data_IF_019501945036
#
_entry.id   IF_019501945036
#
_cell.length_a   1.000
_cell.length_b   1.000
_cell.length_c   1.000
_cell.angle_alpha   90.00
_cell.angle_beta   90.00
_cell.angle_gamma   90.00
#
_symmetry.space_group_name_H-M   'P 1'
#
loop_
_entity.id
_entity.type
_entity.pdbx_description
1 polymer ?
#
# COMPACT_ATOMS: atom_id res chain seq x y z
N UNK A 1 -1.80 6.75 -3.32
CA UNK A 1 -2.37 5.94 -3.29
C UNK A 1 -3.76 5.24 -4.43
N UNK A 2 -4.82 6.15 -4.07
CA UNK A 2 -5.91 5.86 -5.31
C UNK A 2 -5.44 6.51 -6.87
N UNK A 3 -4.87 7.25 -6.90
CA UNK A 3 -4.25 7.51 -8.41
C UNK A 3 -3.25 6.36 -8.99
N UNK A 4 -2.33 5.88 -8.03
CA UNK A 4 -1.18 5.00 -8.22
C UNK A 4 -1.88 3.81 -8.82
N UNK A 5 -3.23 2.98 -7.90
CA UNK A 5 -3.77 2.48 -8.90
C UNK A 5 -4.20 2.06 -9.97
N UNK A 6 -4.53 3.36 -10.32
CA UNK A 6 -4.89 4.12 -11.60
C UNK A 6 -4.01 3.37 -12.76
N UNK A 7 -2.69 4.16 -12.01
CA UNK A 7 -1.62 4.63 -12.76
C UNK A 7 -1.38 2.79 -13.23
N UNK A 8 -1.35 1.98 -12.06
CA UNK A 8 -0.87 -0.01 -12.48
C UNK A 8 -2.04 0.17 -13.44
N UNK A 9 -2.97 0.16 -13.62
CA UNK A 9 -4.18 -0.12 -14.56
C UNK A 9 -3.60 0.24 -15.94
N UNK A 10 -3.97 1.52 -16.11
CA UNK A 10 -3.18 1.63 -17.84
C UNK A 10 -2.10 1.01 -18.00
N UNK A 11 -0.48 0.72 -16.83
CA UNK A 11 0.32 0.30 -17.31
C UNK A 11 0.22 -1.59 -17.83
N UNK A 12 -0.77 -2.08 -16.86
CA UNK A 12 -1.06 -3.48 -17.43
C UNK A 12 -2.34 -3.91 -18.00
N UNK A 13 -3.09 -2.71 -18.74
CA UNK A 13 -4.12 -2.82 -19.43
C UNK A 13 -3.94 -1.76 -20.95
N UNK A 14 -3.57 -0.94 -20.66
CA UNK A 14 -3.34 0.09 -21.53
C UNK A 14 -1.95 0.65 -22.29
N UNK A 15 -1.50 0.26 -22.06
CA UNK A 15 0.30 0.37 -22.29
C UNK A 15 0.56 -1.09 -23.23
N UNK A 16 -0.44 -2.29 -23.17
CA UNK A 16 -0.07 -3.41 -24.02
C UNK A 16 -0.96 -3.24 -25.24
N UNK A 17 -2.40 -3.28 -24.88
CA UNK A 17 -3.55 -2.40 -26.18
C UNK A 17 -2.94 -0.74 -27.22
N UNK A 18 -2.58 0.22 -26.18
CA UNK A 18 -2.60 1.30 -26.93
C UNK A 18 -1.10 1.83 -27.20
N UNK A 19 -0.16 1.56 -26.67
CA UNK A 19 0.98 1.51 -27.02
C UNK A 19 1.48 2.47 -26.25
N UNK A 20 2.63 3.02 -26.86
CA UNK A 20 3.93 4.28 -26.10
C UNK A 20 3.26 5.40 -25.04
N UNK A 21 1.97 5.78 -25.89
CA UNK A 21 1.48 7.24 -25.45
C UNK A 21 0.81 6.91 -23.90
N UNK A 22 0.72 5.43 -23.71
CA UNK A 22 -0.54 5.08 -22.63
C UNK A 22 0.45 5.09 -21.72
N UNK A 23 1.88 4.60 -22.15
CA UNK A 23 3.21 5.05 -20.99
C UNK A 23 3.68 6.11 -20.36
N UNK A 24 3.66 7.06 -22.06
CA UNK A 24 4.10 8.28 -21.44
C UNK A 24 2.83 8.95 -20.51
N UNK A 25 1.71 8.55 -20.88
CA UNK A 25 0.48 9.07 -19.58
C UNK A 25 1.06 9.07 -18.46
N UNK A 26 0.83 7.45 -18.32
CA UNK A 26 1.32 6.85 -16.69
C UNK A 26 2.21 7.09 -16.23
N UNK A 27 3.21 7.86 -16.86
CA UNK A 27 4.65 8.48 -16.20
C UNK A 27 4.07 10.40 -15.87
N UNK A 28 3.70 10.70 -16.43
CA UNK A 28 2.92 12.22 -16.43
C UNK A 28 2.56 11.87 -14.95
N UNK A 29 0.98 10.81 -15.41
CA UNK A 29 0.51 11.17 -13.97
C UNK A 29 0.90 10.79 -12.33
N UNK A 30 2.25 9.25 -12.63
CA UNK A 30 2.91 9.05 -11.72
C UNK A 30 3.18 10.29 -11.25
N UNK A 31 4.49 11.20 -11.92
CA UNK A 31 4.60 12.28 -11.44
C UNK A 31 4.05 13.13 -10.40
N UNK A 32 2.51 13.86 -10.96
CA UNK A 32 1.99 14.09 -10.20
C UNK A 32 1.46 13.29 -8.36
N UNK A 33 1.11 11.84 -8.87
CA UNK A 33 1.40 11.23 -7.54
C UNK A 33 2.60 11.57 -6.30
N UNK A 34 4.06 11.66 -7.33
CA UNK A 34 5.12 11.62 -6.27
C UNK A 34 5.01 12.91 -5.69
N UNK A 35 4.50 13.97 -6.25
CA UNK A 35 4.31 15.47 -5.19
C UNK A 35 3.31 14.83 -4.29
N UNK A 36 2.14 14.69 -4.93
CA UNK A 36 1.17 14.55 -3.53
C UNK A 36 1.80 13.53 -2.62
N UNK A 37 2.37 12.37 -3.13
CA UNK A 37 2.46 11.64 -1.62
C UNK A 37 3.33 11.79 -1.09
N UNK A 38 4.26 12.62 -1.33
CA UNK A 38 5.36 13.34 -0.76
C UNK A 38 4.67 14.42 -0.03
N UNK A 39 4.05 15.09 -0.28
CA UNK A 39 3.13 16.45 0.59
C UNK A 39 2.59 15.69 1.92
N UNK A 40 1.67 15.07 1.44
CA UNK A 40 1.04 14.10 2.46
C UNK A 40 2.04 13.26 3.44
N UNK A 41 2.63 12.56 3.20
CA UNK A 41 3.49 12.04 3.82
C UNK A 41 4.59 12.75 4.70
N UNK A 42 4.55 13.95 4.10
CA UNK A 42 5.62 14.78 5.51
C UNK A 42 4.66 15.31 5.91
N UNK A 43 3.81 16.17 5.91
CA UNK A 43 3.17 17.42 6.14
C UNK A 43 2.24 16.70 7.42
N UNK A 44 1.37 15.76 6.72
CA UNK A 44 0.36 15.31 7.97
C UNK A 44 0.95 14.93 9.20
N UNK A 45 1.68 13.68 9.39
CA UNK A 45 2.92 13.80 10.56
C UNK A 45 3.39 15.24 11.17
N UNK A 46 3.81 16.09 10.16
CA UNK A 46 4.29 17.22 10.71
C UNK A 46 3.32 17.94 11.70
N UNK A 47 1.59 18.13 10.69
CA UNK A 47 1.24 18.92 11.69
C UNK A 47 0.55 18.19 13.06
N UNK A 48 0.57 16.80 13.15
CA UNK A 48 0.06 15.85 14.00
C UNK A 48 1.10 16.57 15.28
N UNK A 49 2.43 16.84 14.95
CA UNK A 49 4.01 17.00 16.08
C UNK A 49 3.47 18.72 16.28
N UNK A 50 3.17 18.96 15.39
CA UNK A 50 3.31 20.37 15.74
C UNK A 50 2.14 21.25 16.26
N UNK A 51 1.06 20.64 15.75
CA UNK A 51 -0.37 21.24 16.23
C UNK A 51 -1.11 20.85 17.38
N UNK A 52 -1.49 19.19 16.69
CA UNK A 52 -1.82 18.04 18.10
C UNK A 52 -1.18 17.83 18.86
N UNK A 53 -1.91 17.96 20.23
CA UNK A 53 -1.65 17.21 21.36
C UNK A 53 -1.89 15.41 21.21
N UNK A 54 -1.29 14.67 20.78
CA UNK A 54 -1.49 13.37 20.60
C UNK A 54 -1.05 12.05 21.49
N UNK A 55 -1.83 11.45 22.82
CA UNK A 55 -1.40 10.59 23.48
C UNK A 55 -1.05 9.41 22.36
N UNK A 56 -0.48 8.41 23.63
CA UNK A 56 -0.34 7.18 22.98
C UNK A 56 -1.34 6.07 22.54
N UNK A 57 -2.74 6.22 23.83
CA UNK A 57 -4.04 5.91 23.83
C UNK A 57 -4.73 6.04 22.65
N UNK A 58 -4.33 6.99 21.88
CA UNK A 58 -4.67 7.64 20.76
C UNK A 58 -4.28 7.26 19.19
N UNK A 59 -3.26 6.50 19.27
CA UNK A 59 -2.56 5.87 18.09
C UNK A 59 -3.63 5.01 17.68
N UNK A 60 -3.78 4.77 16.03
CA UNK A 60 -4.39 4.06 15.70
C UNK A 60 -3.53 3.73 14.08
N UNK A 61 -3.86 2.58 13.57
CA UNK A 61 -3.30 2.30 12.42
C UNK A 61 -3.49 3.39 11.13
N UNK A 62 -4.52 3.71 11.22
CA UNK A 62 -5.27 5.23 10.41
C UNK A 62 -4.03 6.17 9.81
N UNK A 63 -2.80 6.09 10.98
CA UNK A 63 -1.76 6.97 10.89
C UNK A 63 -0.84 6.29 9.68
N UNK A 64 -1.31 5.10 9.57
CA UNK A 64 -0.21 4.47 8.36
C UNK A 64 -0.62 5.02 7.20
N UNK A 65 -2.03 5.82 6.68
CA UNK A 65 -2.50 5.97 5.33
C UNK A 65 -2.05 7.37 4.74
N UNK A 66 -1.51 8.08 5.44
CA UNK A 66 -0.47 9.03 5.19
C UNK A 66 0.86 8.41 4.39
N UNK A 67 1.52 7.72 5.02
CA UNK A 67 2.96 7.00 5.19
C UNK A 67 3.06 6.07 3.53
N UNK A 68 1.52 5.01 3.54
CA UNK A 68 1.51 4.29 3.04
C UNK A 68 1.65 5.10 1.33
N UNK A 69 1.17 6.03 1.26
CA UNK A 69 0.85 7.17 -0.09
C UNK A 69 2.17 7.01 -0.91
N UNK A 70 3.61 6.92 -0.21
CA UNK A 70 4.84 6.81 -1.00
C UNK A 70 5.78 6.01 -1.21
N UNK A 71 4.65 4.66 -0.72
CA UNK A 71 4.99 3.08 -0.86
C UNK A 71 4.15 2.75 -1.87
N UNK A 72 2.90 2.93 -1.96
CA UNK A 72 2.67 2.76 -3.24
C UNK A 72 2.93 3.40 -4.63
N UNK A 73 3.46 4.98 -4.12
CA UNK A 73 4.25 5.99 -5.03
C UNK A 73 5.28 5.27 -5.93
N UNK A 74 6.23 4.59 -4.50
CA UNK A 74 7.20 3.65 -5.20
C UNK A 74 7.14 2.78 -5.78
N UNK A 75 5.95 1.43 -5.51
CA UNK A 75 5.82 0.48 -6.20
C UNK A 75 4.94 0.47 -7.59
N UNK A 76 4.04 1.92 -7.69
CA UNK A 76 3.78 2.02 -9.31
C UNK A 76 4.98 2.45 -10.37
N UNK A 77 6.00 3.60 -9.57
CA UNK A 77 7.14 4.10 -10.55
C UNK A 77 7.85 2.99 -10.74
N UNK A 78 8.08 1.69 -10.15
CA UNK A 78 8.98 0.73 -10.61
C UNK A 78 7.88 0.10 -11.96
N UNK A 79 6.44 -0.04 -11.62
CA UNK A 79 5.76 -0.50 -13.18
C UNK A 79 6.05 0.85 -14.11
N UNK A 80 6.00 1.74 -13.79
CA UNK A 80 6.06 3.15 -14.66
C UNK A 80 7.34 2.54 -15.22
N UNK A 81 8.80 2.54 -14.72
CA UNK A 81 10.23 2.57 -15.31
C UNK A 81 10.34 1.45 -16.17
N UNK A 82 9.48 0.40 -16.08
CA UNK A 82 9.66 -0.53 -17.10
C UNK A 82 9.43 -0.48 -18.24
N UNK A 83 8.13 0.19 -18.59
CA UNK A 83 7.60 0.50 -19.85
C UNK A 83 8.16 1.66 -20.53
N UNK A 84 8.92 2.74 -19.93
CA UNK A 84 10.12 3.47 -20.33
C UNK A 84 10.90 3.10 -21.52
N UNK A 85 10.96 3.59 -23.04
CA UNK A 85 11.65 3.34 -23.55
C UNK A 85 13.32 4.16 -23.49
N UNK A 86 13.10 5.72 -22.96
CA UNK A 86 13.95 6.76 -22.71
C UNK A 86 14.46 5.91 -21.46
N UNK A 87 15.86 5.49 -21.62
CA UNK A 87 17.12 5.19 -20.45
C UNK A 87 17.01 5.95 -19.24
N UNK A 88 17.00 7.67 -19.39
CA UNK A 88 16.82 8.09 -18.30
C UNK A 88 15.94 8.75 -17.66
N UNK A 89 14.63 8.27 -18.43
CA UNK A 89 13.34 8.69 -17.64
C UNK A 89 13.18 7.67 -16.53
N UNK A 90 13.71 6.65 -17.43
CA UNK A 90 13.41 4.83 -16.65
C UNK A 90 14.44 4.93 -15.60
N UNK A 91 15.56 5.52 -15.76
CA UNK A 91 16.46 5.72 -14.49
C UNK A 91 16.07 6.67 -13.13
N UNK A 92 15.79 7.77 -13.66
CA UNK A 92 15.39 8.89 -12.75
C UNK A 92 13.79 8.45 -12.12
N UNK A 93 12.68 7.59 -12.47
CA UNK A 93 11.63 7.18 -12.07
C UNK A 93 12.47 5.73 -11.46
N UNK A 94 12.73 5.03 -11.20
CA UNK A 94 13.61 3.97 -10.47
C UNK A 94 14.42 5.18 -9.24
N UNK A 95 15.22 5.76 -9.44
CA UNK A 95 15.87 6.59 -8.14
C UNK A 95 15.28 6.95 -7.80
N UNK A 96 13.82 7.57 -7.81
CA UNK A 96 12.63 8.50 -6.86
C UNK A 96 12.12 7.88 -6.44
N UNK A 97 11.63 6.06 -6.85
CA UNK A 97 11.12 5.16 -6.63
C UNK A 97 11.71 4.61 -5.05
N UNK A 98 12.89 4.23 -5.38
CA UNK A 98 14.07 4.21 -4.30
C UNK A 98 13.64 4.89 -3.31
N UNK A 99 13.80 6.45 -3.61
CA UNK A 99 13.42 7.30 -2.60
C UNK A 99 12.66 7.21 -1.67
N UNK A 100 11.30 7.19 -2.61
CA UNK A 100 9.83 7.10 -2.02
C UNK A 100 9.58 5.51 -1.31
N UNK A 101 10.26 4.84 -1.32
CA UNK A 101 10.15 3.60 -0.41
C UNK A 101 11.03 3.90 0.88
N UNK A 102 12.40 4.45 0.55
CA UNK A 102 12.77 4.40 1.85
C UNK A 102 12.82 5.63 2.33
N UNK A 103 11.75 6.51 2.05
CA UNK A 103 10.79 7.39 2.88
C UNK A 103 9.53 6.73 3.73
N UNK A 104 8.50 5.84 3.03
CA UNK A 104 7.58 5.53 3.60
C UNK A 104 7.87 4.24 4.00
N UNK A 105 8.60 3.14 3.95
CA UNK A 105 8.16 2.18 4.44
C UNK A 105 9.44 2.35 6.54
N UNK A 106 10.44 3.10 6.68
CA UNK A 106 10.77 3.25 7.86
C UNK A 106 9.97 3.82 8.80
N UNK A 107 9.19 5.10 8.33
CA UNK A 107 8.28 5.71 8.76
C UNK A 107 6.75 4.51 8.97
N UNK A 108 6.55 4.44 8.06
CA UNK A 108 5.85 3.35 8.23
C UNK A 108 6.16 2.11 9.47
N UNK A 109 7.42 1.56 9.58
CA UNK A 109 7.97 0.63 11.09
C UNK A 109 8.12 0.78 12.22
N UNK A 110 8.12 2.65 12.05
CA UNK A 110 8.11 3.32 13.30
C UNK A 110 6.34 3.21 14.03
N UNK A 111 5.82 3.75 12.90
CA UNK A 111 3.95 3.39 13.44
C UNK A 111 3.80 1.76 13.79
N UNK A 112 3.96 0.92 13.19
CA UNK A 112 3.88 -0.22 13.45
C UNK A 112 4.47 -0.54 14.84
N UNK A 113 5.32 -0.26 15.26
CA UNK A 113 5.65 -0.70 16.69
C UNK A 113 5.38 0.50 17.69
N UNK A 114 4.79 1.59 17.38
CA UNK A 114 3.97 2.41 17.94
C UNK A 114 2.29 1.94 18.48
N UNK A 115 2.00 1.68 17.81
CA UNK A 115 0.64 0.83 17.41
C UNK A 115 0.56 -0.45 17.81
N UNK A 116 1.89 -1.66 17.71
CA UNK A 116 2.04 -2.47 18.58
C UNK A 116 1.64 -2.61 19.84
N UNK A 117 3.27 -1.61 20.59
CA UNK A 117 3.14 -0.81 21.87
C UNK A 117 1.84 -0.46 22.67
N UNK A 118 1.15 0.49 21.73
CA UNK A 118 -0.64 0.18 22.43
C UNK A 118 -1.23 -0.63 22.55
N UNK A 119 -1.08 -1.64 21.30
CA UNK A 119 -1.95 -3.02 21.51
C UNK A 119 -1.50 -3.35 22.88
N UNK A 120 -0.11 -3.39 23.11
CA UNK A 120 0.11 -4.50 24.66
C UNK A 120 -0.23 -3.70 25.95
N UNK A 121 -0.59 -2.12 25.86
CA UNK A 121 -0.96 -1.39 26.85
C UNK A 121 -2.44 -1.18 26.74
N UNK A 122 -3.13 -1.43 25.53
CA UNK A 122 -4.59 -0.61 25.93
C UNK A 122 -5.14 -2.14 24.83
N UNK A 123 -6.61 -1.98 25.41
CA UNK A 123 -7.53 -3.01 24.35
C UNK A 123 -7.68 -2.85 22.99
N UNK A 124 -7.77 -4.01 22.42
CA UNK A 124 -7.75 -4.21 20.86
C UNK A 124 -8.97 -2.36 20.54
N UNK A 125 -8.68 -2.26 19.41
CA UNK A 125 -9.58 -1.01 19.05
C UNK A 125 -10.82 -1.38 19.26
N UNK A 126 -12.28 -0.38 19.55
CA UNK A 126 -12.91 -0.15 19.34
C UNK A 126 -14.15 -1.01 17.73
N UNK A 127 -15.22 -1.60 17.68
CA UNK A 127 -15.90 -2.16 17.21
C UNK A 127 -16.02 -1.17 15.60
N UNK A 128 -16.05 0.36 15.46
CA UNK A 128 -15.95 0.76 15.04
C UNK A 128 -15.37 1.18 13.67
N UNK A 129 -14.11 1.18 14.53
CA UNK A 129 -12.41 1.44 13.86
C UNK A 129 -11.85 -0.01 13.78
N UNK A 130 -12.62 -1.24 14.06
CA UNK A 130 -11.93 -2.55 14.17
C UNK A 130 -11.15 -2.87 12.59
N UNK A 131 -12.01 -2.72 11.59
CA UNK A 131 -11.50 -2.93 10.17
C UNK A 131 -9.94 -2.06 10.04
N UNK A 132 -9.92 -1.00 10.71
CA UNK A 132 -8.21 -0.40 10.01
C UNK A 132 -7.20 -1.85 11.13
N UNK A 133 -7.35 -3.08 11.98
CA UNK A 133 -6.66 -3.75 11.94
C UNK A 133 -5.87 -4.84 10.79
N UNK A 134 -6.80 -4.18 9.62
CA UNK A 134 -5.55 -5.00 8.64
C UNK A 134 -4.98 -4.26 7.78
N UNK A 135 -4.79 -2.49 8.28
CA UNK A 135 -3.91 -1.44 7.85
C UNK A 135 -2.61 -1.81 7.96
N UNK A 136 -2.04 -2.54 8.73
CA UNK A 136 -0.65 -2.99 8.53
C UNK A 136 0.08 -3.53 7.62
N UNK A 137 -0.56 -4.55 7.38
CA UNK A 137 -0.74 -5.28 5.70
C UNK A 137 -0.29 -4.52 4.65
N UNK A 138 -1.09 -3.18 4.99
CA UNK A 138 -0.79 -2.69 3.66
C UNK A 138 0.83 -2.09 3.34
N UNK A 139 1.56 -1.35 4.39
CA UNK A 139 2.83 -1.22 3.99
C UNK A 139 3.80 -2.54 3.75
N UNK A 140 3.51 -3.55 4.15
CA UNK A 140 4.07 -4.82 4.40
C UNK A 140 3.91 -5.67 3.75
N UNK A 141 2.78 -5.58 2.48
CA UNK A 141 2.76 -6.14 1.63
C UNK A 141 2.93 -5.20 0.67
N UNK A 142 2.72 -4.19 0.43
CA UNK A 142 2.83 -3.09 -1.12
C UNK A 142 4.21 -2.60 -0.27
N UNK A 143 5.24 -2.36 0.18
CA UNK A 143 6.23 -2.48 0.77
C UNK A 143 7.11 -3.79 0.22
N UNK A 144 6.75 -4.81 0.37
CA UNK A 144 7.83 -5.54 -0.40
C UNK A 144 7.20 -6.20 -1.76
N UNK A 145 6.19 -5.76 -2.26
CA UNK A 145 6.16 -6.37 -3.93
C UNK A 145 6.62 -4.56 -4.35
N UNK A 146 6.66 -3.48 -3.87
CA UNK A 146 7.37 -2.27 -4.08
C UNK A 146 9.15 -2.62 -4.30
N UNK A 147 9.42 -3.25 -3.50
CA UNK A 147 11.27 -3.12 -3.02
C UNK A 147 11.51 -4.26 -4.11
N UNK A 148 10.70 -5.69 -4.39
CA UNK A 148 10.85 -6.86 -5.12
C UNK A 148 11.06 -6.08 -6.39
N UNK A 149 9.56 -5.03 -7.24
CA UNK A 149 9.91 -4.98 -8.62
C UNK A 149 10.57 -4.29 -8.42
N UNK A 150 11.20 -3.02 -7.49
CA UNK A 150 12.49 -1.83 -8.10
C UNK A 150 13.56 -2.78 -8.16
N UNK A 151 13.87 -4.02 -7.22
CA UNK A 151 14.86 -4.80 -7.44
C UNK A 151 15.27 -5.16 -8.91
N UNK A 152 13.99 -6.31 -9.50
CA UNK A 152 13.84 -6.59 -11.13
C UNK A 152 14.04 -5.49 -12.06
N UNK A 153 12.89 -4.22 -11.85
CA UNK A 153 13.60 -3.11 -12.65
C UNK A 153 15.43 -2.94 -12.91
N UNK A 154 15.85 -2.78 -11.81
CA UNK A 154 17.19 -2.43 -11.83
C UNK A 154 18.61 -3.52 -12.26
N UNK A 155 18.13 -4.34 -12.47
CA UNK A 155 18.45 -5.27 -13.29
C UNK A 155 18.67 -4.75 -15.11
N UNK A 156 17.65 -4.17 -15.40
CA UNK A 156 17.62 -4.00 -17.03
C UNK A 156 18.17 -2.72 -16.82
N UNK A 157 17.77 -1.19 -16.16
CA UNK A 157 18.53 -0.50 -16.52
C UNK A 157 19.26 0.00 -15.65
N UNK A 158 20.12 -0.79 -15.02
CA UNK A 158 21.73 -0.33 -14.73
C UNK A 158 22.81 0.00 -15.42
N UNK A 159 22.39 -1.49 -15.98
CA UNK A 159 23.49 -1.76 -17.42
C UNK A 159 23.44 -0.70 -18.38
N UNK A 160 22.07 -0.54 -18.90
CA UNK A 160 21.43 -0.05 -19.92
C UNK A 160 22.51 1.78 -19.64
N UNK A 161 22.10 1.92 -18.59
CA UNK A 161 22.47 3.33 -18.34
C UNK A 161 24.26 3.60 -18.23
N UNK A 162 24.92 2.39 -17.71
CA UNK A 162 26.43 2.35 -16.60
C UNK A 162 26.04 3.46 -15.70
N UNK A 163 25.23 3.32 -15.06
CA UNK A 163 24.96 4.18 -13.42
C UNK A 163 26.06 3.69 -12.53
N UNK A 164 26.08 2.73 -12.16
CA UNK A 164 26.54 1.89 -11.31
C UNK A 164 27.48 0.59 -11.83
N UNK A 165 28.18 0.11 -10.79
CA UNK A 165 29.31 -1.00 -11.04
C UNK A 165 28.20 -1.98 -11.62
N UNK A 166 28.83 -3.09 -12.95
CA UNK A 166 27.93 -4.25 -13.74
C UNK A 166 27.38 -5.12 -13.06
N UNK A 167 27.14 -5.22 -11.96
CA UNK A 167 26.44 -6.04 -10.63
C UNK A 167 25.70 -6.11 -10.05
N UNK A 168 25.47 -4.44 -9.70
CA UNK A 168 24.70 -3.38 -9.13
C UNK A 168 23.34 -4.00 -8.84
N UNK A 169 22.43 -4.10 -10.04
CA UNK A 169 20.88 -4.66 -10.77
C UNK A 169 21.59 -5.72 -10.11
N UNK A 170 22.02 -7.31 -9.99
CA UNK A 170 22.03 -8.03 -9.36
C UNK A 170 22.02 -8.17 -7.62
N UNK A 171 22.69 -7.37 -7.13
CA UNK A 171 22.57 -7.26 -5.52
C UNK A 171 21.20 -6.27 -5.37
N UNK A 172 20.88 -5.72 -6.20
CA UNK A 172 19.64 -5.30 -5.34
C UNK A 172 18.30 -6.03 -5.65
N UNK A 173 18.07 -6.80 -7.07
CA UNK A 173 17.41 -7.49 -7.23
C UNK A 173 17.68 -8.69 -5.90
N UNK A 174 18.47 -8.86 -5.65
CA UNK A 174 18.52 -10.19 -4.32
C UNK A 174 18.30 -9.29 -3.25
N UNK A 175 18.65 -7.93 -2.57
CA UNK A 175 18.48 -7.43 -1.62
C UNK A 175 16.94 -7.02 -1.56
N UNK A 176 15.98 -7.15 -2.90
CA UNK A 176 14.61 -6.81 -2.59
C UNK A 176 13.89 -7.80 -2.41
N UNK A 177 14.50 -9.19 -3.21
CA UNK A 177 13.35 -10.47 -2.72
C UNK A 177 14.00 -10.95 -1.29
N UNK A 178 14.84 -10.34 -0.60
CA UNK A 178 15.02 -11.09 0.51
C UNK A 178 14.38 -10.26 1.59
N UNK A 179 14.20 -8.31 1.29
CA UNK A 179 13.38 -7.68 1.80
C UNK A 179 11.70 -8.01 1.87
N UNK A 180 11.44 -8.27 0.74
CA UNK A 180 9.87 -8.65 0.30
C UNK A 180 9.83 -9.91 1.34
N UNK A 181 10.56 -10.82 1.40
CA UNK A 181 10.09 -12.16 2.18
C UNK A 181 10.21 -11.73 3.56
N UNK A 182 11.10 -11.00 3.94
CA UNK A 182 11.23 -10.71 5.28
C UNK A 182 9.90 -9.63 5.88
N UNK A 183 9.55 -8.47 5.14
CA UNK A 183 7.97 -7.98 4.74
C UNK A 183 7.06 -8.72 5.18
N UNK A 184 6.98 -9.86 4.09
CA UNK A 184 5.70 -10.22 3.81
C UNK A 184 5.44 -11.07 5.25
N UNK A 185 6.33 -12.09 5.90
CA UNK A 185 6.39 -12.97 7.15
C UNK A 185 6.39 -11.86 7.99
N UNK A 186 6.47 -10.91 8.57
CA UNK A 186 6.28 -9.68 9.10
C UNK A 186 4.84 -9.80 9.44
N UNK A 187 3.88 -9.36 7.58
CA UNK A 187 2.66 -9.25 7.81
C UNK A 187 1.53 -10.46 8.25
N UNK A 188 2.54 -11.68 7.91
CA UNK A 188 1.78 -12.80 8.43
C UNK A 188 1.68 -12.65 10.26
N UNK A 189 2.27 -12.13 10.92
CA UNK A 189 2.04 -11.42 12.06
C UNK A 189 0.89 -11.20 12.64
N UNK A 190 0.59 -10.17 11.77
CA UNK A 190 -0.16 -8.85 11.87
C UNK A 190 -1.65 -9.06 11.54
N UNK A 191 -1.55 -10.10 10.28
CA UNK A 191 -2.78 -10.95 9.74
C UNK A 191 -3.53 -11.75 10.65
N UNK A 192 -2.36 -12.35 11.78
CA UNK A 192 -3.37 -12.96 12.59
C UNK A 192 -4.28 -12.72 13.65
N UNK A 193 -3.30 -11.79 13.96
CA UNK A 193 -3.65 -10.38 15.09
C UNK A 193 -5.51 -9.87 14.46
N UNK A 194 -5.19 -9.99 13.14
CA UNK A 194 -6.06 -8.82 12.76
C UNK A 194 -7.76 -9.60 12.45
N UNK A 195 -7.31 -10.67 12.11
CA UNK A 195 -7.94 -11.99 12.10
C UNK A 195 -8.57 -12.15 13.63
N UNK A 196 -7.89 -12.46 14.35
CA UNK A 196 -8.34 -12.50 15.63
C UNK A 196 -9.18 -11.61 16.51
N UNK A 197 -8.80 -10.61 15.88
CA UNK A 197 -9.43 -9.08 16.69
C UNK A 197 -10.68 -8.73 16.17
N UNK A 198 -10.86 -8.75 14.32
CA UNK A 198 -11.59 -8.65 13.98
C UNK A 198 -12.82 -9.89 13.97
N UNK A 199 -12.49 -11.12 13.92
CA UNK A 199 -13.73 -12.48 14.82
C UNK A 199 -14.30 -12.44 16.31
N UNK A 200 -13.36 -11.26 17.25
CA UNK A 200 -13.63 -10.67 18.53
C UNK A 200 -14.61 -10.03 18.22
N UNK A 201 -14.41 -9.43 17.62
CA UNK A 201 -15.41 -7.54 17.28
C UNK A 201 -16.44 -8.14 16.23
N UNK A 202 -17.70 -8.50 17.01
CA UNK A 202 -19.00 -7.97 15.80
C UNK A 202 -19.19 -6.72 15.19
N UNK A 203 -18.85 -6.75 13.95
CA UNK A 203 -18.15 -5.46 13.19
C UNK A 203 -19.65 -4.85 12.72
N UNK A 204 -20.25 -4.09 12.63
CA UNK A 204 -20.92 -3.59 11.93
C UNK A 204 -20.34 -3.07 10.41
N UNK A 205 -20.96 -3.22 9.53
CA UNK A 205 -20.24 -2.80 8.45
C UNK A 205 -20.12 -1.31 8.46
N UNK A 206 -18.98 -0.53 7.50
CA UNK A 206 -18.37 0.78 7.74
C UNK A 206 -17.42 0.96 6.64
N UNK A 207 -17.24 2.03 6.14
CA UNK A 207 -16.36 2.36 4.99
C UNK A 207 -15.25 2.12 5.44
N UNK A 208 -14.66 1.72 6.64
CA UNK A 208 -13.41 1.34 6.96
C UNK A 208 -13.45 -0.27 6.57
N UNK A 209 -14.27 -0.92 5.93
CA UNK A 209 -14.04 -2.24 5.36
C UNK A 209 -12.79 -2.28 4.12
N UNK A 210 -13.17 -1.13 3.20
CA UNK A 210 -12.62 -1.16 2.15
C UNK A 210 -10.92 -1.07 2.25
N UNK A 211 -10.83 -0.46 3.79
CA UNK A 211 -9.31 -0.42 3.80
C UNK A 211 -9.25 -2.16 3.97
N UNK A 212 -9.55 -2.86 4.50
CA UNK A 212 -9.39 -4.40 4.23
C UNK A 212 -9.19 -4.98 2.97
N UNK A 213 -10.30 -4.58 2.24
CA UNK A 213 -10.03 -5.05 0.64
C UNK A 213 -8.75 -4.85 0.38
N UNK A 214 -8.32 -3.34 0.64
CA UNK A 214 -6.93 -2.68 0.23
C UNK A 214 -5.59 -3.36 0.57
N UNK A 215 -5.70 -3.71 1.75
CA UNK A 215 -4.91 -4.46 2.60
C UNK A 215 -4.00 -5.31 2.66
N UNK A 216 -5.51 -6.24 2.22
CA UNK A 216 -5.49 -8.21 2.03
C UNK A 216 -4.99 -7.88 0.48
N UNK A 217 -5.08 -7.14 0.11
CA UNK A 217 -5.17 -7.17 -1.67
C UNK A 217 -3.55 -7.00 -1.85
N UNK A 218 -3.02 -5.63 -1.13
CA UNK A 218 -1.34 -5.43 -1.36
C UNK A 218 -0.58 -6.56 -0.93
N UNK A 219 -1.12 -7.20 -0.25
CA UNK A 219 -0.32 -8.56 0.76
C UNK A 219 -0.19 -9.70 -0.06
N UNK A 220 -1.48 -9.95 -1.25
CA UNK A 220 -2.15 -10.93 -2.01
C UNK A 220 -1.23 -10.63 -2.85
N UNK A 221 -0.61 -9.24 -3.55
CA UNK A 221 -0.13 -9.23 -4.07
C UNK A 221 1.36 -9.17 -4.09
N UNK A 222 2.01 -8.99 -2.74
CA UNK A 222 3.03 -9.83 -2.84
C UNK A 222 3.21 -10.76 -1.63
N UNK A 223 2.60 -11.88 -1.73
CA UNK A 223 2.27 -13.13 -2.11
C UNK A 223 2.58 -13.81 -3.36
N UNK A 224 1.94 -13.06 -4.48
CA UNK A 224 1.89 -13.75 -5.66
C UNK A 224 3.07 -13.62 -6.33
N UNK A 225 3.94 -12.07 -6.05
CA UNK A 225 5.15 -11.93 -7.03
C UNK A 225 6.25 -13.03 -5.73
N UNK A 226 6.22 -13.19 -4.89
CA UNK A 226 6.99 -13.79 -4.21
C UNK A 226 7.17 -15.42 -4.34
N UNK A 227 6.12 -15.77 -5.10
CA UNK A 227 5.47 -16.71 -5.51
C UNK A 227 5.77 -17.23 -7.31
N UNK A 228 6.12 -15.86 -8.10
CA UNK A 228 6.41 -16.05 -9.04
C UNK A 228 8.09 -15.84 -9.02
N UNK A 229 8.67 -15.54 -8.11
CA UNK A 229 10.03 -15.23 -8.12
C UNK A 229 10.84 -16.57 -7.66
N UNK A 230 10.12 -17.03 -7.06
CA UNK A 230 10.28 -18.80 -6.13
C UNK A 230 10.12 -19.95 -7.16
N UNK A 231 9.36 -19.60 -8.48
CA UNK A 231 8.71 -20.26 -8.78
C UNK A 231 7.93 -21.39 -8.22
N UNK A 232 6.96 -21.03 -6.83
CA UNK A 232 6.76 -22.28 -5.87
C UNK A 232 5.85 -22.07 -5.96
N UNK A 233 4.73 -23.55 -5.94
CA UNK A 233 3.82 -23.63 -5.92
C UNK A 233 2.96 -23.54 -4.44
N UNK A 234 3.69 -23.13 -3.70
CA UNK A 234 2.72 -23.45 -1.94
C UNK A 234 2.60 -21.77 -2.65
N UNK A 235 3.24 -20.35 -2.61
CA UNK A 235 2.88 -19.34 -2.58
C UNK A 235 1.95 -18.67 -4.06
N UNK A 236 1.76 -19.95 -4.99
CA UNK A 236 1.02 -19.46 -6.32
C UNK A 236 -0.60 -20.05 -5.65
N UNK A 237 -0.77 -21.22 -4.80
CA UNK A 237 -2.17 -21.79 -4.26
C UNK A 237 -2.25 -20.71 -3.65
N UNK A 238 -1.39 -20.48 -2.12
CA UNK A 238 -1.61 -19.19 -1.61
C UNK A 238 -2.12 -17.92 -1.86
N UNK A 239 -1.15 -17.52 -2.60
CA UNK A 239 -1.94 -16.08 -3.64
C UNK A 239 -3.20 -16.57 -4.39
N UNK A 240 -3.40 -17.45 -4.48
CA UNK A 240 -5.04 -17.78 -5.61
C UNK A 240 -6.00 -17.77 -4.68
N UNK A 241 -5.76 -18.50 -3.07
CA UNK A 241 -6.65 -18.38 -2.52
C UNK A 241 -7.20 -17.30 -1.45
N UNK A 242 -6.16 -16.39 -1.84
CA UNK A 242 -6.41 -15.21 -0.68
C UNK A 242 -6.87 -14.10 -2.25
N UNK A 243 -6.97 -14.42 -3.07
CA UNK A 243 -7.09 -13.17 -4.51
C UNK A 243 -8.98 -14.05 -4.47
N UNK A 244 -8.81 -15.41 -4.68
CA UNK A 244 -10.49 -15.60 -4.53
C UNK A 244 -11.11 -14.94 -2.96
N UNK A 245 -10.99 -14.93 -1.71
CA UNK A 245 -11.04 -14.40 -0.82
C UNK A 245 -11.59 -13.03 -1.07
N UNK A 246 -10.60 -12.47 -1.69
CA UNK A 246 -10.26 -10.72 -1.27
C UNK A 246 -11.68 -10.57 -2.53
N UNK A 247 -11.63 -11.38 -3.67
CA UNK A 247 -12.82 -10.79 -4.55
C UNK A 247 -14.02 -10.91 -4.12
N UNK A 248 -14.41 -12.39 -3.13
CA UNK A 248 -15.99 -12.61 -2.43
C UNK A 248 -16.09 -11.22 -1.46
N UNK A 249 -14.76 -10.89 -0.92
CA UNK A 249 -14.45 -9.72 -0.21
C UNK A 249 -15.34 -8.45 -0.61
N UNK A 250 -14.63 -8.34 -1.26
CA UNK A 250 -15.09 -7.32 -2.05
C UNK A 250 -16.43 -7.10 -2.85
N UNK A 251 -16.51 -8.32 -3.40
CA UNK A 251 -18.45 -8.29 -3.69
C UNK A 251 -19.40 -7.95 -2.57
N UNK A 252 -19.37 -8.39 -0.74
CA UNK A 252 -20.15 -8.18 -0.21
C UNK A 252 -20.13 -6.46 0.20
N UNK A 253 -18.65 -6.51 0.54
CA UNK A 253 -18.24 -4.09 0.35
C UNK A 253 -18.86 -3.72 -0.52
N UNK A 254 -19.04 -4.18 -1.46
CA UNK A 254 -19.51 -3.50 -2.73
C UNK A 254 -21.38 -3.14 -2.62
N UNK A 255 -21.66 -4.54 -2.38
CA UNK A 255 -23.23 -4.85 -2.24
C UNK A 255 -23.71 -3.54 -0.82
N UNK A 256 -22.12 -3.58 0.32
CA UNK A 256 -23.21 -2.70 1.11
C UNK A 256 -22.77 -1.83 1.08
N UNK A 257 -22.12 -1.02 0.38
CA UNK A 257 -21.69 0.57 -0.07
C UNK A 257 -22.86 0.19 -0.82
N UNK A 258 -23.17 -0.20 -1.72
CA UNK A 258 -24.81 0.13 -3.02
C UNK A 258 -25.61 0.45 -2.30
N UNK A 259 -25.54 -0.31 -1.49
CA UNK A 259 -27.31 -0.21 -0.21
C UNK A 259 -27.52 1.15 0.16
N UNK A 260 -26.52 1.57 1.11
CA UNK A 260 -25.79 2.65 1.64
C UNK A 260 -25.89 3.80 0.87
N UNK A 261 -25.60 3.40 -0.27
CA UNK A 261 -25.71 4.47 -1.32
C UNK A 261 -27.43 4.96 -1.56
N UNK A 262 -28.05 3.82 -1.89
CA UNK A 262 -29.37 3.62 -2.24
C UNK A 262 -30.54 4.40 -0.85
N UNK A 263 -29.97 3.79 -0.03
CA UNK A 263 -30.40 4.50 1.56
C UNK A 263 -30.32 5.96 1.81
N UNK A 264 -29.06 6.68 1.23
CA UNK A 264 -28.75 7.78 1.52
C UNK A 264 -27.86 7.92 3.06
N UNK A 265 -27.94 6.86 3.67
CA UNK A 265 -27.09 6.59 5.16
C UNK A 265 -25.44 7.07 5.06
N UNK A 266 -25.01 7.02 3.68
CA UNK A 266 -23.68 6.54 3.80
C UNK A 266 -23.00 7.93 3.79
N UNK A 267 -24.09 9.25 3.09
CA UNK A 267 -23.72 10.54 3.43
C UNK A 267 -24.02 10.68 4.28
N UNK A 268 -24.33 10.51 5.27
CA UNK A 268 -25.04 11.43 6.42
C UNK A 268 -23.59 11.13 7.41
N UNK A 269 -22.84 12.14 7.51
CA UNK A 269 -21.95 11.91 8.92
C UNK A 269 -22.76 12.54 10.03
N UNK A 270 -22.13 11.41 11.03
CA UNK A 270 -23.41 11.96 12.58
C UNK A 270 -22.55 13.47 13.34
N UNK A 271 -20.81 13.50 12.42
CA UNK A 271 -19.40 14.21 13.43
C UNK A 271 -19.91 15.44 12.59
N UNK A 272 -20.74 15.60 11.31
CA UNK A 272 -20.81 16.69 10.73
C UNK A 272 -22.39 17.66 11.74
N UNK A 273 -23.11 16.71 11.55
CA UNK A 273 -24.32 17.29 12.03
C UNK A 273 -24.05 17.57 13.86
N UNK A 274 -23.43 17.41 14.53
CA UNK A 274 -22.59 17.66 16.12
C UNK A 274 -22.21 19.14 15.95
N UNK A 275 -21.20 19.82 14.23
CA UNK A 275 -20.94 20.83 14.14
C UNK A 275 -21.85 21.70 14.03
N UNK A 276 -23.25 21.45 13.44
CA UNK A 276 -24.29 22.29 13.10
C UNK A 276 -24.97 23.01 14.37
N UNK A 277 -24.88 21.77 15.15
CA UNK A 277 -26.13 22.48 16.51
C UNK A 277 -24.92 22.95 17.57
N UNK A 278 -23.34 23.14 17.18
CA UNK A 278 -22.66 24.12 18.28
C UNK A 278 -22.25 25.14 17.39
N UNK A 279 -23.13 25.65 16.40
CA UNK A 279 -22.80 27.12 16.15
C UNK A 279 -24.46 28.34 16.77
#
# INVERSE_FOLDING_TARGET
MGLGIIIEMIINVCVPAWGPWAATLAWALWWIEVVASIAICLYLPFIIMSVHKTEISSITTLWLLPIVSTIVCAATGAMVAETLTNSAHALWTLVVSYILWGIGVPLAMFTLVLYYHRLTMHKIPPREVISSVFLPLGPLGEGGFGIMKIGQVSLAIFPATNTLIPVAGQILYVFGFVTALLMWSFGLAWLVWALASFGRAKSPFNMGWWGIVFATGVFTGSTITIGQEMTSRFFNVLGTAFTVIIILFWFIVSTYTLRGIISGEIFFSPSVAQLEDTE
#
